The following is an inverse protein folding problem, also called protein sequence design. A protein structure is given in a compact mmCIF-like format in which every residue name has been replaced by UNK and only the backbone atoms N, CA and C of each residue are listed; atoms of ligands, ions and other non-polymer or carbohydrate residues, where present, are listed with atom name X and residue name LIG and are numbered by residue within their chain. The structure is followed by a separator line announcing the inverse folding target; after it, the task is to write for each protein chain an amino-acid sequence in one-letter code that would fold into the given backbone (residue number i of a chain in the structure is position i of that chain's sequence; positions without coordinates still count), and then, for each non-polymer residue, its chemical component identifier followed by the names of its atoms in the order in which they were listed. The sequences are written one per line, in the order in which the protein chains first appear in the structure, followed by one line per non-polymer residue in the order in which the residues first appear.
data_IF_779633287218
#
_entry.id   IF_779633287218
#
_cell.length_a   1.000
_cell.length_b   1.000
_cell.length_c   1.000
_cell.angle_alpha   90.00
_cell.angle_beta   90.00
_cell.angle_gamma   90.00
#
_symmetry.space_group_name_H-M   'P 1'
#
loop_
_entity.id
_entity.type
_entity.pdbx_description
1 polymer ?
#
# COMPACT_ATOMS: atom_id res chain seq x y z
N UNK A 1 -81.83 -64.78 10.82
CA UNK A 1 -82.71 -64.75 11.89
C UNK A 1 -81.48 -63.82 12.98
N UNK A 2 -82.49 -63.58 13.88
CA UNK A 2 -82.23 -62.93 15.47
C UNK A 2 -80.97 -62.10 15.54
N UNK A 3 -80.88 -60.72 15.61
CA UNK A 3 -81.63 -60.16 16.83
C UNK A 3 -80.21 -60.35 18.23
N UNK A 4 -79.94 -58.96 18.95
CA UNK A 4 -80.26 -58.09 19.47
C UNK A 4 -78.29 -58.01 19.86
N UNK A 5 -77.86 -56.59 20.03
CA UNK A 5 -78.53 -55.22 20.86
C UNK A 5 -77.88 -53.95 20.45
N UNK A 6 -78.24 -52.41 20.20
CA UNK A 6 -78.89 -51.82 21.47
C UNK A 6 -77.43 -51.47 22.43
N UNK A 7 -77.28 -50.07 22.30
CA UNK A 7 -77.71 -48.92 23.38
C UNK A 7 -77.30 -47.80 22.63
N UNK A 8 -78.09 -46.55 22.49
CA UNK A 8 -76.98 -45.53 21.86
C UNK A 8 -76.52 -44.75 23.49
N UNK A 9 -75.77 -43.82 23.48
CA UNK A 9 -75.01 -42.59 24.41
C UNK A 9 -75.29 -41.17 23.35
N UNK A 10 -76.23 -40.39 23.81
CA UNK A 10 -75.89 -39.53 23.10
C UNK A 10 -75.49 -38.59 23.75
N UNK A 11 -73.76 -37.47 23.20
CA UNK A 11 -73.66 -36.31 24.00
C UNK A 11 -73.21 -35.69 23.22
N UNK A 12 -74.04 -34.32 23.53
CA UNK A 12 -73.91 -33.31 22.31
C UNK A 12 -72.53 -32.96 22.71
N UNK A 13 -71.78 -32.83 20.86
CA UNK A 13 -70.47 -32.00 20.66
C UNK A 13 -70.58 -30.63 20.18
N UNK A 14 -70.77 -29.79 20.96
CA UNK A 14 -70.94 -28.18 20.33
C UNK A 14 -69.60 -27.73 19.26
N UNK A 15 -69.87 -27.95 18.14
CA UNK A 15 -68.99 -27.76 16.97
C UNK A 15 -68.70 -25.96 16.80
N UNK A 16 -67.75 -25.50 17.44
CA UNK A 16 -67.29 -23.99 17.22
C UNK A 16 -66.99 -24.02 15.91
N UNK A 17 -67.99 -23.54 15.03
CA UNK A 17 -66.75 -22.88 13.75
C UNK A 17 -65.99 -21.65 14.16
N UNK A 18 -64.80 -22.01 13.69
CA UNK A 18 -63.79 -20.60 13.83
C UNK A 18 -63.65 -20.13 12.88
N UNK A 19 -63.73 -19.11 12.52
CA UNK A 19 -63.15 -18.74 11.16
C UNK A 19 -61.59 -18.51 10.86
N UNK A 20 -61.25 -19.32 9.52
CA UNK A 20 -59.71 -19.31 8.86
C UNK A 20 -59.09 -18.04 8.90
N UNK A 21 -58.49 -17.50 9.87
CA UNK A 21 -57.88 -16.21 9.60
C UNK A 21 -56.59 -16.22 8.70
N UNK A 22 -56.85 -15.96 7.84
CA UNK A 22 -56.06 -15.87 6.57
C UNK A 22 -54.71 -14.98 7.04
N UNK A 23 -54.08 -15.59 7.55
CA UNK A 23 -52.53 -15.29 7.48
C UNK A 23 -51.98 -14.53 6.21
N UNK A 24 -52.11 -13.19 6.33
CA UNK A 24 -50.97 -12.04 5.90
C UNK A 24 -49.49 -12.71 5.86
N UNK A 25 -49.18 -13.05 4.32
CA UNK A 25 -47.46 -13.07 4.47
C UNK A 25 -46.19 -12.04 4.68
N UNK A 26 -45.79 -12.88 5.30
CA UNK A 26 -44.77 -11.92 5.81
C UNK A 26 -44.13 -10.95 5.15
N UNK A 27 -44.48 -9.16 5.48
CA UNK A 27 -43.98 -8.03 4.38
C UNK A 27 -42.43 -8.16 4.66
N UNK A 28 -42.31 -7.97 2.99
CA UNK A 28 -40.81 -8.26 3.17
C UNK A 28 -40.25 -7.19 3.37
N UNK A 29 -39.79 -7.23 4.44
CA UNK A 29 -38.30 -5.70 4.49
C UNK A 29 -37.62 -5.66 3.43
N UNK A 30 -38.06 -4.88 2.94
CA UNK A 30 -37.03 -4.49 1.20
C UNK A 30 -36.25 -3.48 2.49
N UNK A 31 -35.14 -4.23 2.13
CA UNK A 31 -33.77 -3.62 2.67
C UNK A 31 -33.18 -2.76 1.79
N UNK A 32 -32.88 -1.39 2.56
CA UNK A 32 -32.74 -0.21 1.52
C UNK A 32 -31.72 -0.50 0.53
N UNK A 33 -31.37 -0.58 -0.87
CA UNK A 33 -30.99 -0.92 -2.15
C UNK A 33 -29.32 0.04 -1.49
N UNK A 34 -28.10 -0.64 -1.38
CA UNK A 34 -27.11 0.16 -0.79
C UNK A 34 -27.23 1.03 -1.85
N UNK A 35 -26.72 2.68 -1.05
CA UNK A 35 -26.27 3.98 -1.79
C UNK A 35 -25.71 3.60 -2.99
N UNK A 36 -26.35 4.57 -4.00
CA UNK A 36 -24.79 4.24 -4.90
C UNK A 36 -23.46 4.76 -4.67
N UNK A 37 -22.70 3.87 -4.95
CA UNK A 37 -21.38 3.72 -4.95
C UNK A 37 -20.68 5.41 -5.64
N UNK A 38 -20.07 6.66 -4.90
CA UNK A 38 -20.55 7.86 -5.31
C UNK A 38 -18.57 7.39 -6.07
N UNK A 39 -18.53 8.09 -6.84
CA UNK A 39 -17.15 7.90 -7.30
C UNK A 39 -16.54 9.22 -6.89
N UNK A 40 -15.33 8.27 -6.72
CA UNK A 40 -14.28 9.36 -5.78
C UNK A 40 -14.27 10.75 -6.44
N UNK A 41 -14.11 11.94 -6.05
CA UNK A 41 -14.02 13.13 -6.52
C UNK A 41 -12.59 13.51 -6.59
N UNK A 42 -11.72 13.99 -7.96
CA UNK A 42 -10.67 13.77 -8.23
C UNK A 42 -10.68 15.74 -7.47
N UNK A 43 -9.91 16.39 -6.64
CA UNK A 43 -9.67 17.30 -6.28
C UNK A 43 -8.25 17.93 -6.65
N UNK A 44 -8.53 19.16 -7.72
CA UNK A 44 -7.78 19.77 -8.31
C UNK A 44 -6.79 20.44 -7.40
N UNK A 45 -5.75 20.78 -8.41
CA UNK A 45 -4.60 21.83 -7.42
C UNK A 45 -5.27 23.06 -7.63
N UNK A 46 -4.90 23.98 -6.60
CA UNK A 46 -5.20 25.81 -6.68
C UNK A 46 -4.59 26.66 -7.20
N UNK A 47 -3.38 26.09 -7.83
CA UNK A 47 -2.14 26.22 -8.56
C UNK A 47 -1.61 25.01 -8.92
N UNK A 48 -0.37 25.09 -10.12
CA UNK A 48 0.43 23.95 -10.26
C UNK A 48 1.68 24.54 -11.27
N UNK A 49 2.60 23.94 -10.92
CA UNK A 49 3.81 24.64 -12.35
C UNK A 49 4.51 23.23 -12.68
N UNK A 50 5.20 23.16 -13.77
CA UNK A 50 6.38 22.21 -13.93
C UNK A 50 7.49 22.96 -14.15
N UNK A 51 8.65 22.85 -13.20
CA UNK A 51 9.67 23.31 -13.24
C UNK A 51 10.56 22.57 -14.35
N UNK A 52 10.56 20.98 -14.32
CA UNK A 52 11.48 20.05 -15.42
C UNK A 52 11.02 19.28 -15.60
N UNK A 53 11.12 18.70 -17.22
CA UNK A 53 10.20 17.66 -17.51
C UNK A 53 11.67 17.68 -18.46
N UNK A 54 11.98 16.47 -18.52
CA UNK A 54 12.96 15.98 -19.27
C UNK A 54 12.70 15.06 -20.48
N UNK A 55 11.14 14.58 -19.82
CA UNK A 55 10.69 13.37 -20.73
C UNK A 55 9.83 14.47 -22.51
N UNK A 56 9.33 15.36 -21.21
CA UNK A 56 8.68 16.40 -22.26
C UNK A 56 9.20 17.66 -22.91
N UNK A 57 11.23 17.73 -23.06
CA UNK A 57 12.04 18.89 -23.57
C UNK A 57 11.80 19.89 -22.91
N UNK A 58 11.26 20.04 -21.76
CA UNK A 58 11.02 21.25 -20.75
C UNK A 58 12.56 21.43 -19.88
N UNK A 59 13.25 22.54 -20.08
CA UNK A 59 14.20 22.93 -19.48
C UNK A 59 13.80 23.27 -18.14
N UNK A 60 14.77 23.31 -17.44
CA UNK A 60 14.98 23.66 -15.90
C UNK A 60 14.57 24.85 -15.89
N UNK A 61 13.57 25.72 -14.84
CA UNK A 61 13.03 27.16 -15.04
C UNK A 61 12.70 27.71 -13.93
N UNK A 62 12.68 28.81 -13.54
CA UNK A 62 12.71 29.64 -12.23
C UNK A 62 10.54 29.49 -11.95
N UNK A 63 10.25 29.11 -11.03
CA UNK A 63 9.01 29.42 -10.68
C UNK A 63 7.88 30.66 -9.68
N UNK A 64 7.77 31.23 -9.94
CA UNK A 64 6.76 32.23 -8.81
C UNK A 64 5.68 32.06 -8.91
N UNK A 65 4.88 31.71 -7.76
CA UNK A 65 3.40 31.64 -7.35
C UNK A 65 3.11 32.42 -6.01
N UNK A 66 1.78 33.06 -6.45
CA UNK A 66 1.28 33.51 -5.19
C UNK A 66 0.14 33.04 -5.18
N UNK A 67 -0.78 32.38 -4.06
CA UNK A 67 -1.74 31.95 -3.70
C UNK A 67 -2.59 32.02 -2.49
N UNK A 68 -3.07 32.58 -2.01
CA UNK A 68 -3.95 32.64 -0.73
C UNK A 68 -2.77 33.45 0.22
N UNK A 69 -2.22 34.48 -0.08
CA UNK A 69 -1.53 34.76 0.78
C UNK A 69 -0.03 33.93 0.87
N UNK A 70 0.38 32.87 0.26
CA UNK A 70 1.92 32.19 0.37
C UNK A 70 2.10 31.74 -0.78
N UNK A 71 3.35 32.66 -0.67
CA UNK A 71 4.67 33.05 -1.89
C UNK A 71 5.01 31.64 -1.94
N UNK A 72 5.41 31.26 -2.92
CA UNK A 72 5.89 29.57 -3.74
C UNK A 72 7.06 30.24 -4.51
N UNK A 73 8.41 29.81 -4.50
CA UNK A 73 9.16 29.88 -4.92
C UNK A 73 10.12 28.79 -5.29
N UNK A 74 10.35 28.76 -7.02
CA UNK A 74 11.48 27.61 -7.37
C UNK A 74 12.61 28.47 -8.11
N UNK A 75 13.28 28.32 -7.25
CA UNK A 75 15.02 29.15 -7.86
C UNK A 75 15.59 27.61 -8.30
N UNK A 76 16.01 27.43 -9.71
CA UNK A 76 17.08 26.95 -9.97
C UNK A 76 18.54 27.25 -10.36
N UNK A 77 19.65 27.00 -9.89
CA UNK A 77 20.99 27.37 -10.22
C UNK A 77 21.71 26.21 -10.12
N UNK A 78 23.42 26.73 -10.53
CA UNK A 78 24.01 25.09 -10.62
C UNK A 78 24.80 25.94 -9.20
N UNK A 79 25.21 24.62 -8.92
CA UNK A 79 25.65 24.44 -7.59
C UNK A 79 27.16 23.81 -7.82
N UNK A 80 28.08 23.67 -6.26
CA UNK A 80 28.73 23.05 -6.65
C UNK A 80 29.82 22.83 -4.97
N UNK A 81 29.60 21.98 -4.47
CA UNK A 81 29.21 20.07 -4.35
C UNK A 81 28.06 20.08 -5.35
N UNK A 82 27.85 19.00 -5.45
CA UNK A 82 26.09 18.76 -5.47
C UNK A 82 25.33 18.62 -3.92
N UNK A 83 24.42 18.75 -3.59
CA UNK A 83 24.03 18.56 -2.52
C UNK A 83 23.55 16.81 -2.48
N UNK A 84 24.48 16.05 -1.53
CA UNK A 84 23.85 14.71 -1.29
C UNK A 84 22.89 14.84 -0.13
N UNK A 85 22.10 15.98 -0.30
CA UNK A 85 20.87 15.19 1.07
C UNK A 85 19.34 16.54 0.40
N UNK A 86 18.43 16.06 -0.30
CA UNK A 86 17.97 16.51 -0.70
C UNK A 86 16.05 16.80 -0.22
N UNK A 87 14.96 17.07 -0.08
CA UNK A 87 13.42 17.27 0.07
C UNK A 87 12.99 15.49 -0.34
N UNK A 88 13.46 15.48 -1.62
CA UNK A 88 12.96 14.33 -2.38
C UNK A 88 13.43 13.01 -2.43
N UNK A 89 15.15 13.16 -1.75
CA UNK A 89 15.87 12.33 -2.04
C UNK A 89 16.09 11.36 -0.75
N UNK A 90 16.77 9.93 -0.68
CA UNK A 90 17.28 9.72 0.35
C UNK A 90 18.23 10.52 0.82
N UNK A 91 19.24 10.22 1.73
CA UNK A 91 20.95 10.45 1.76
C UNK A 91 21.65 9.98 0.82
N UNK A 92 22.07 10.22 0.05
CA UNK A 92 23.13 9.25 -0.60
C UNK A 92 24.85 9.87 -0.01
N UNK A 93 25.67 8.90 0.04
CA UNK A 93 26.87 9.59 0.18
C UNK A 93 27.20 10.81 -0.37
N UNK A 94 27.63 11.68 0.60
CA UNK A 94 28.06 12.87 -0.02
C UNK A 94 28.99 12.65 -1.41
N UNK A 95 29.16 13.08 -2.43
CA UNK A 95 30.00 13.12 -3.51
C UNK A 95 31.35 13.10 -3.23
N UNK A 96 32.32 12.20 -3.61
CA UNK A 96 33.39 12.76 -3.12
C UNK A 96 33.94 14.49 -3.94
N UNK A 97 34.82 14.41 -2.53
CA UNK A 97 35.38 16.29 -2.51
C UNK A 97 35.88 16.43 -3.65
N UNK A 98 35.71 16.93 -4.75
CA UNK A 98 36.44 17.50 -5.76
C UNK A 98 36.92 16.40 -6.71
N UNK A 99 36.71 17.37 -8.50
CA UNK A 99 36.28 16.61 -9.61
C UNK A 99 35.30 16.69 -10.27
N UNK A 100 33.86 16.87 -9.86
CA UNK A 100 32.71 16.74 -10.48
C UNK A 100 32.41 17.78 -10.98
N UNK A 101 31.66 18.30 -12.06
CA UNK A 101 30.90 19.15 -13.19
C UNK A 101 30.03 19.67 -11.84
N UNK A 102 29.78 20.66 -12.15
CA UNK A 102 28.32 20.99 -11.52
C UNK A 102 27.36 21.23 -11.67
N UNK A 103 26.08 20.82 -10.99
CA UNK A 103 24.65 20.34 -11.16
C UNK A 103 23.59 21.03 -11.08
N UNK A 104 22.94 21.15 -11.46
CA UNK A 104 21.38 22.27 -11.92
C UNK A 104 20.99 21.53 -10.56
N UNK A 105 20.50 22.74 -9.85
CA UNK A 105 19.66 21.92 -8.33
C UNK A 105 18.56 22.97 -8.44
N UNK A 106 17.20 22.98 -8.05
CA UNK A 106 15.76 23.43 -7.64
C UNK A 106 16.57 23.38 -6.24
N UNK A 107 15.80 24.88 -6.19
CA UNK A 107 15.63 25.34 -4.60
C UNK A 107 14.45 25.85 -3.70
N UNK A 108 13.43 24.96 -3.11
CA UNK A 108 12.41 25.65 -2.60
C UNK A 108 12.36 26.75 -1.74
N UNK A 109 11.15 27.50 -2.16
CA UNK A 109 11.73 29.40 -1.39
C UNK A 109 9.79 29.50 -0.94
N UNK A 110 9.32 28.96 0.50
CA UNK A 110 8.48 29.33 0.80
C UNK A 110 8.45 30.95 1.96
N UNK A 111 7.01 31.65 1.69
CA UNK A 111 6.90 32.84 2.71
C UNK A 111 5.57 32.54 2.93
N UNK A 112 5.38 32.84 4.47
CA UNK A 112 3.82 32.86 4.82
C UNK A 112 3.35 33.57 5.54
N UNK A 113 2.23 34.92 5.91
CA UNK A 113 2.15 35.56 6.24
C UNK A 113 2.86 35.19 8.01
N UNK A 114 2.98 35.46 8.80
CA UNK A 114 3.03 35.66 10.14
C UNK A 114 4.37 34.15 10.57
N UNK A 115 4.65 33.46 9.68
CA UNK A 115 5.25 32.27 9.52
C UNK A 115 7.18 32.99 9.14
N UNK A 116 8.04 32.10 9.39
CA UNK A 116 9.06 32.21 8.98
C UNK A 116 9.40 32.01 7.29
N UNK A 117 10.21 32.69 6.66
CA UNK A 117 10.46 31.30 5.31
C UNK A 117 11.10 30.37 5.41
N UNK A 118 10.92 29.72 4.49
CA UNK A 118 11.10 28.31 4.38
C UNK A 118 12.39 28.57 3.09
N UNK A 119 13.67 27.92 3.07
CA UNK A 119 14.45 27.70 2.10
C UNK A 119 14.78 26.02 2.41
N UNK A 120 14.72 25.34 1.21
CA UNK A 120 15.19 24.08 1.11
C UNK A 120 15.56 23.54 -0.47
N UNK A 121 16.53 22.61 -0.34
CA UNK A 121 16.90 22.27 -1.90
C UNK A 121 15.85 20.97 -2.01
N UNK A 122 15.42 20.92 -2.97
CA UNK A 122 14.45 19.97 -3.63
C UNK A 122 14.81 18.51 -4.25
N UNK A 123 15.83 19.05 -5.14
CA UNK A 123 16.77 18.03 -5.57
C UNK A 123 17.63 18.57 -6.77
N UNK A 124 18.65 17.95 -7.09
CA UNK A 124 19.54 18.33 -8.55
C UNK A 124 19.00 17.50 -9.68
N UNK A 125 18.72 18.43 -10.71
CA UNK A 125 18.02 18.02 -12.15
C UNK A 125 19.42 17.26 -13.04
N UNK A 126 18.85 16.38 -13.78
CA UNK A 126 19.19 15.61 -14.98
C UNK A 126 19.02 16.56 -15.96
N UNK A 127 19.79 17.26 -16.32
CA UNK A 127 19.70 18.43 -17.21
C UNK A 127 20.76 17.83 -18.64
N UNK A 128 21.44 16.83 -18.35
CA UNK A 128 22.35 16.24 -19.96
C UNK A 128 22.90 14.76 -19.30
N UNK A 129 24.10 14.98 -19.18
CA UNK A 129 24.88 13.62 -19.04
C UNK A 129 25.30 13.58 -18.00
N UNK A 130 25.47 14.98 -17.30
CA UNK A 130 26.24 15.51 -16.02
C UNK A 130 24.78 15.30 -15.15
N UNK A 131 25.63 14.81 -13.45
CA UNK A 131 24.93 14.66 -12.51
C UNK A 131 23.40 14.95 -12.38
N UNK A 132 22.73 14.50 -12.19
CA UNK A 132 21.21 14.58 -11.68
C UNK A 132 20.73 13.55 -11.38
N UNK A 133 19.36 13.90 -10.00
CA UNK A 133 18.98 12.44 -9.36
C UNK A 133 17.18 12.73 -10.28
N UNK A 134 16.75 13.90 -10.57
CA UNK A 134 15.10 14.13 -10.97
C UNK A 134 15.39 14.23 -12.51
N UNK A 135 14.25 13.46 -13.60
CA UNK A 135 14.21 13.94 -14.67
C UNK A 135 13.00 14.90 -15.11
N UNK A 136 12.03 14.68 -14.02
CA UNK A 136 10.88 15.65 -13.55
C UNK A 136 10.87 16.13 -12.71
N UNK A 137 10.19 17.25 -12.43
CA UNK A 137 9.79 18.43 -11.30
C UNK A 137 8.71 18.92 -11.09
N UNK A 138 7.61 18.77 -10.32
CA UNK A 138 6.43 19.35 -10.83
C UNK A 138 5.93 20.17 -9.38
N UNK A 139 5.28 20.96 -9.31
CA UNK A 139 4.64 21.56 -8.14
C UNK A 139 3.51 21.76 -8.31
N UNK A 140 2.13 21.46 -7.03
CA UNK A 140 0.89 21.94 -6.99
C UNK A 140 0.44 21.85 -5.50
N UNK A 141 -0.40 23.02 -5.70
CA UNK A 141 -0.81 23.97 -4.41
C UNK A 141 -2.17 23.14 -4.03
N UNK A 142 -2.37 22.72 -2.77
CA UNK A 142 -3.99 22.33 -2.47
C UNK A 142 -4.06 22.58 -1.22
N UNK A 143 -5.28 22.46 -0.57
CA UNK A 143 -5.96 22.36 0.68
C UNK A 143 -5.86 20.88 0.94
N UNK A 144 -4.99 20.58 1.79
CA UNK A 144 -4.52 18.87 2.13
C UNK A 144 -5.04 18.77 3.38
N UNK A 145 -4.53 19.69 4.50
CA UNK A 145 -5.79 19.63 5.65
C UNK A 145 -7.05 19.80 5.77
N UNK A 146 -8.24 18.88 6.35
CA UNK A 146 -9.55 19.20 6.28
C UNK A 146 -9.24 20.29 7.16
N UNK A 147 -8.86 20.35 8.25
CA UNK A 147 -8.84 21.31 9.62
C UNK A 147 -9.19 22.70 9.17
N UNK A 148 -8.39 23.39 8.17
CA UNK A 148 -8.48 24.77 7.47
C UNK A 148 -7.64 25.52 7.43
N UNK A 149 -6.65 25.13 8.02
CA UNK A 149 -5.38 25.59 7.68
C UNK A 149 -4.68 26.11 6.22
N UNK A 150 -3.06 26.69 6.76
CA UNK A 150 -2.69 27.21 4.97
C UNK A 150 -2.19 25.89 4.21
N UNK A 151 -2.44 26.58 2.44
CA UNK A 151 -2.36 25.60 1.63
C UNK A 151 -0.70 25.19 1.97
N UNK A 152 -1.02 23.52 1.53
CA UNK A 152 0.39 22.69 1.41
C UNK A 152 0.92 22.85 -0.10
N UNK A 153 1.93 22.71 -0.33
CA UNK A 153 2.82 22.51 -1.18
C UNK A 153 3.17 20.95 -1.80
N UNK A 154 2.88 20.15 -2.69
CA UNK A 154 3.03 18.63 -3.22
C UNK A 154 4.06 19.19 -4.28
N UNK A 155 5.17 18.41 -3.92
CA UNK A 155 6.20 17.96 -4.73
C UNK A 155 6.49 16.97 -5.46
N UNK A 156 6.35 16.56 -6.53
CA UNK A 156 6.71 15.65 -7.15
C UNK A 156 7.60 15.37 -8.26
N UNK A 157 8.61 14.38 -8.39
CA UNK A 157 9.41 14.46 -9.36
C UNK A 157 9.53 12.53 -9.82
N UNK A 158 10.47 12.79 -10.97
CA UNK A 158 10.25 11.08 -11.44
C UNK A 158 11.99 10.66 -11.49
N UNK A 159 12.45 10.00 -11.43
CA UNK A 159 14.34 9.57 -11.24
C UNK A 159 14.55 8.97 -12.34
N UNK A 160 14.08 8.60 -13.45
CA UNK A 160 14.54 8.66 -14.67
C UNK A 160 15.64 6.93 -14.90
N UNK A 161 15.21 5.89 -14.01
CA UNK A 161 15.34 4.82 -14.46
C UNK A 161 14.69 3.80 -15.43
N UNK A 162 14.89 2.31 -14.76
CA UNK A 162 13.66 0.91 -15.90
C UNK A 162 12.86 1.09 -14.85
N UNK A 163 12.60 0.76 -13.70
CA UNK A 163 11.27 0.95 -12.82
C UNK A 163 11.51 2.36 -12.05
N UNK A 164 11.64 3.41 -12.22
CA UNK A 164 11.55 4.39 -11.35
C UNK A 164 10.51 5.20 -10.90
N UNK A 165 11.03 6.15 -9.40
CA UNK A 165 10.11 6.16 -8.64
C UNK A 165 9.43 7.08 -8.87
N UNK A 166 8.30 7.43 -9.09
CA UNK A 166 7.96 9.03 -8.61
C UNK A 166 8.25 8.84 -6.97
N UNK A 167 9.42 9.75 -6.82
CA UNK A 167 9.39 10.59 -5.54
C UNK A 167 8.49 11.75 -4.91
N UNK A 168 7.51 12.32 -3.98
CA UNK A 168 6.93 13.13 -3.39
C UNK A 168 7.14 13.71 -2.34
N UNK A 169 7.05 14.67 -1.62
CA UNK A 169 6.70 15.21 -0.52
C UNK A 169 5.64 16.31 -0.46
N UNK A 170 5.00 16.58 0.93
CA UNK A 170 4.15 17.65 0.93
C UNK A 170 5.24 18.54 2.31
N UNK A 171 5.09 20.56 1.50
CA UNK A 171 5.38 20.78 2.83
C UNK A 171 4.18 21.59 3.16
N UNK A 172 4.48 21.52 3.99
CA UNK A 172 3.21 22.52 4.84
C UNK A 172 3.68 22.66 6.34
N UNK A 173 2.64 23.53 6.46
CA UNK A 173 2.69 24.02 8.13
C UNK A 173 2.58 22.97 9.31
N UNK A 174 3.20 22.67 10.46
CA UNK A 174 2.81 21.89 11.59
C UNK A 174 1.85 22.34 12.23
N UNK A 175 1.45 21.70 13.09
CA UNK A 175 0.25 22.67 14.52
C UNK A 175 0.98 23.45 15.16
N UNK A 176 2.42 23.74 15.19
CA UNK A 176 3.32 24.93 15.94
C UNK A 176 3.38 25.74 14.68
N UNK A 177 3.04 25.58 13.93
CA UNK A 177 2.92 27.02 12.71
C UNK A 177 4.54 26.43 12.81
N UNK A 178 5.38 25.50 12.27
CA UNK A 178 6.55 25.40 11.58
C UNK A 178 6.77 24.46 10.41
N UNK A 179 7.38 25.01 9.01
CA UNK A 179 7.78 24.23 8.45
C UNK A 179 7.78 23.16 8.56
N UNK A 180 6.93 21.97 7.69
CA UNK A 180 7.76 20.16 7.48
C UNK A 180 7.73 19.78 6.14
N UNK A 181 8.84 19.04 6.23
CA UNK A 181 8.53 18.37 4.52
C UNK A 181 7.78 16.95 5.36
N UNK A 182 6.81 16.26 4.83
CA UNK A 182 6.53 15.04 4.66
C UNK A 182 6.94 14.00 3.40
N UNK A 183 7.19 13.00 3.01
CA UNK A 183 7.66 12.98 2.08
C UNK A 183 6.11 11.38 2.67
N UNK A 184 5.97 11.82 0.98
CA UNK A 184 4.76 10.43 0.38
C UNK A 184 5.50 8.66 0.13
N UNK A 185 5.20 7.87 0.67
CA UNK A 185 5.91 6.60 -0.02
C UNK A 185 5.91 6.84 -1.57
N UNK A 186 7.17 6.53 -1.87
CA UNK A 186 8.11 6.33 -3.71
C UNK A 186 6.73 5.59 -4.20
N UNK A 187 6.41 5.85 -5.46
CA UNK A 187 5.47 4.77 -6.49
C UNK A 187 6.38 4.93 -7.89
N UNK A 188 6.17 3.24 -7.92
CA UNK A 188 6.78 2.90 -9.30
C UNK A 188 5.62 3.63 -10.87
N UNK A 189 6.47 4.01 -11.64
CA UNK A 189 6.10 4.59 -12.60
C UNK A 189 6.11 6.83 -12.15
N UNK A 190 5.81 7.45 -13.23
CA UNK A 190 5.47 8.78 -13.29
C UNK A 190 4.61 9.04 -13.30
N UNK A 191 4.65 10.23 -12.43
CA UNK A 191 2.80 10.84 -12.33
C UNK A 191 3.15 11.98 -11.22
N UNK A 192 2.35 13.01 -11.36
CA UNK A 192 1.89 13.51 -9.93
C UNK A 192 1.14 12.77 -9.09
N UNK A 193 0.76 12.48 -7.89
CA UNK A 193 0.13 11.94 -6.83
C UNK A 193 -1.56 12.42 -7.23
N UNK A 194 -2.35 11.47 -7.26
CA UNK A 194 -3.61 12.05 -7.26
C UNK A 194 -4.65 12.14 -6.00
N UNK A 195 -4.83 13.43 -5.99
CA UNK A 195 -5.47 13.76 -4.74
C UNK A 195 -7.47 13.47 -4.69
N UNK A 196 -8.08 12.82 -3.65
CA UNK A 196 -9.09 12.78 -3.43
C UNK A 196 -10.09 12.71 -2.93
N UNK A 197 -11.10 13.29 -2.77
CA UNK A 197 -12.56 13.27 -2.33
C UNK A 197 -13.03 12.25 -1.92
N UNK A 198 -12.66 11.12 -1.21
CA UNK A 198 -13.44 9.33 -1.46
C UNK A 198 -14.73 9.82 -0.73
N UNK A 199 -15.04 10.35 0.28
CA UNK A 199 -16.24 10.39 0.70
C UNK A 199 -17.01 11.68 0.67
N UNK A 200 -16.77 12.37 -0.03
CA UNK A 200 -17.26 13.84 -0.36
C UNK A 200 -17.50 14.81 0.68
N UNK A 201 -16.78 14.84 1.76
CA UNK A 201 -16.60 15.32 2.95
C UNK A 201 -15.75 16.30 3.05
N UNK A 202 -14.76 16.88 1.96
CA UNK A 202 -13.99 17.78 1.81
C UNK A 202 -12.76 17.38 1.89
N UNK A 203 -12.35 15.94 2.57
CA UNK A 203 -11.38 15.27 2.21
C UNK A 203 -10.46 15.15 1.23
N UNK A 204 -9.06 15.55 1.64
CA UNK A 204 -7.80 14.85 0.67
C UNK A 204 -7.05 13.80 0.85
N UNK A 205 -7.25 12.71 0.15
CA UNK A 205 -6.76 11.41 0.15
C UNK A 205 -5.77 11.14 -0.44
N UNK A 206 -4.46 10.54 -0.80
CA UNK A 206 -3.70 10.09 -1.57
C UNK A 206 -4.10 8.57 -1.52
N UNK A 207 -4.38 8.31 -2.94
CA UNK A 207 -4.56 6.69 -3.14
C UNK A 207 -3.26 6.20 -3.64
N UNK A 208 -2.57 5.39 -3.46
CA UNK A 208 -1.52 4.59 -3.91
C UNK A 208 -1.78 3.45 -3.83
N UNK A 209 -0.43 2.79 -4.59
CA UNK A 209 0.19 1.32 -4.52
C UNK A 209 0.90 1.22 -3.45
N UNK A 210 0.95 0.00 -2.20
CA UNK A 210 1.85 -0.43 -1.73
C UNK A 210 2.93 -0.96 -2.32
N UNK A 211 3.64 -0.77 -2.44
CA UNK A 211 5.04 -0.82 -3.66
C UNK A 211 5.92 -1.97 -2.58
N UNK A 212 5.68 -2.34 -1.40
CA UNK A 212 6.01 -3.76 -0.36
C UNK A 212 5.82 -5.00 -1.25
N UNK A 213 4.90 -4.98 -1.73
CA UNK A 213 4.02 -6.00 -2.85
C UNK A 213 5.09 -6.20 -3.93
N UNK A 214 6.25 -5.34 -4.46
CA UNK A 214 6.58 -5.33 -5.87
C UNK A 214 7.74 -6.29 -5.57
N UNK A 215 8.17 -7.15 -6.16
CA UNK A 215 8.76 -8.45 -6.00
C UNK A 215 8.86 -9.17 -5.23
N UNK A 216 8.14 -9.03 -4.41
CA UNK A 216 7.65 -10.21 -3.34
C UNK A 216 7.20 -11.25 -3.40
N UNK A 217 6.66 -11.90 -4.26
CA UNK A 217 5.62 -12.92 -4.49
C UNK A 217 5.74 -13.01 -6.37
N UNK A 218 5.84 -12.05 -7.25
CA UNK A 218 5.83 -12.18 -8.10
C UNK A 218 7.07 -11.46 -8.82
N UNK A 219 7.38 -11.19 -10.62
CA UNK A 219 8.12 -10.45 -11.21
C UNK A 219 7.42 -8.95 -11.33
N UNK A 220 7.91 -8.00 -11.26
CA UNK A 220 7.43 -6.41 -11.63
C UNK A 220 5.94 -6.80 -12.08
N UNK A 221 6.29 -7.32 -13.49
CA UNK A 221 5.39 -7.16 -14.70
C UNK A 221 3.86 -7.95 -14.25
N UNK A 222 3.77 -9.14 -13.35
CA UNK A 222 2.87 -9.87 -12.45
C UNK A 222 2.68 -9.29 -11.03
N UNK A 223 3.36 -8.63 -10.24
CA UNK A 223 3.03 -7.97 -9.11
C UNK A 223 1.62 -7.00 -9.41
N UNK A 224 0.82 -7.38 -7.93
CA UNK A 224 -0.10 -6.85 -7.89
C UNK A 224 0.14 -6.05 -6.28
N UNK A 225 -0.50 -4.30 -6.35
CA UNK A 225 -0.18 -3.60 -5.54
C UNK A 225 -1.23 -3.64 -4.76
N UNK A 226 -1.71 -4.02 -3.08
CA UNK A 226 -2.90 -3.62 -2.97
C UNK A 226 -3.18 -2.03 -2.61
N UNK A 227 -4.02 -1.70 -2.18
CA UNK A 227 -4.31 0.05 -2.15
C UNK A 227 -4.10 0.15 -0.63
N UNK A 228 -3.54 1.60 -0.91
CA UNK A 228 -3.63 2.16 0.59
C UNK A 228 -3.62 3.92 0.62
N UNK A 229 -4.56 3.79 1.62
CA UNK A 229 -4.99 5.05 1.61
C UNK A 229 -4.26 6.04 2.39
N UNK A 230 -3.58 7.62 2.34
CA UNK A 230 -3.25 8.14 3.31
C UNK A 230 -4.04 9.49 3.33
N UNK A 231 -3.92 10.04 4.92
CA UNK A 231 -4.61 11.75 5.05
C UNK A 231 -3.53 12.33 5.29
N UNK A 232 -3.27 13.40 5.10
CA UNK A 232 -2.64 14.42 5.50
C UNK A 232 -3.61 14.76 6.42
N UNK A 233 -2.45 15.28 7.70
CA UNK A 233 -2.76 16.56 8.78
C UNK A 233 -1.25 17.09 9.32
N UNK A 234 -1.43 18.27 9.11
CA UNK A 234 0.01 19.02 9.48
C UNK A 234 1.13 18.41 10.04
N UNK A 235 2.04 18.54 9.03
CA UNK A 235 3.57 17.53 9.17
C UNK A 235 3.44 16.34 9.42
N UNK A 236 2.14 15.54 8.94
CA UNK A 236 2.56 13.94 9.26
C UNK A 236 0.94 13.14 8.33
N UNK A 237 1.61 12.35 7.84
CA UNK A 237 1.22 11.75 6.67
C UNK A 237 0.48 9.99 7.50
N UNK A 238 -0.73 9.90 7.40
CA UNK A 238 -1.51 8.73 8.46
C UNK A 238 -2.23 7.82 7.25
N UNK A 239 -1.78 6.50 7.51
CA UNK A 239 -2.48 5.58 6.95
C UNK A 239 -4.04 5.17 7.37
N UNK A 240 -4.59 5.55 6.49
CA UNK A 240 -6.07 5.73 6.67
C UNK A 240 -6.94 4.39 5.82
N UNK A 241 -5.79 3.33 5.29
CA UNK A 241 -6.92 2.74 4.56
C UNK A 241 -8.20 1.42 5.30
N UNK A 242 -8.25 1.31 6.34
CA UNK A 242 -8.52 0.31 7.23
C UNK A 242 -10.03 1.04 7.91
N UNK A 243 -9.94 2.40 7.70
CA UNK A 243 -11.05 3.15 8.21
C UNK A 243 -12.14 3.15 7.91
N UNK A 244 -13.48 2.83 8.48
CA UNK A 244 -14.92 2.36 8.21
C UNK A 244 -15.34 3.16 7.36
N UNK A 245 -14.86 4.56 7.05
CA UNK A 245 -15.05 5.75 6.03
C UNK A 245 -15.06 5.49 4.44
N UNK A 246 -13.81 4.68 4.49
CA UNK A 246 -12.91 4.39 3.40
C UNK A 246 -13.63 2.97 2.84
N UNK A 247 -14.31 2.16 3.79
CA UNK A 247 -14.64 0.89 3.12
C UNK A 247 -15.79 0.66 1.56
N UNK A 248 -16.55 1.43 1.40
CA UNK A 248 -17.31 1.83 0.39
C UNK A 248 -16.62 1.91 -0.60
N UNK A 249 -15.10 2.41 -0.77
CA UNK A 249 -14.50 2.79 -2.04
C UNK A 249 -13.44 1.26 -2.43
N UNK A 250 -12.65 0.96 -0.71
CA UNK A 250 -12.31 0.13 -0.85
C UNK A 250 -13.09 -1.37 -1.49
N UNK A 251 -14.59 -1.80 -1.01
CA UNK A 251 -15.09 -3.03 -1.51
C UNK A 251 -15.58 -2.49 -2.98
N UNK A 252 -15.37 -1.04 -3.47
CA UNK A 252 -15.81 -0.98 -4.98
C UNK A 252 -14.42 -1.12 -6.19
N UNK A 253 -13.36 -0.82 -5.79
CA UNK A 253 -12.20 -1.42 -6.23
C UNK A 253 -12.11 -2.88 -6.05
N UNK A 254 -11.92 -3.72 -4.77
CA UNK A 254 -12.02 -5.04 -5.17
C UNK A 254 -13.07 -5.77 -6.00
N UNK A 255 -13.98 -5.35 -5.81
CA UNK A 255 -14.74 -6.08 -7.06
C UNK A 255 -15.03 -6.14 -8.91
N UNK A 256 -13.98 -4.65 -8.53
CA UNK A 256 -13.36 -4.02 -9.92
C UNK A 256 -12.27 -4.86 -10.75
N UNK A 257 -11.27 -5.38 -9.42
CA UNK A 257 -10.20 -5.35 -9.64
C UNK A 257 -9.81 -7.49 -9.54
N UNK A 258 -10.90 -7.51 -8.78
CA UNK A 258 -10.92 -8.96 -7.92
C UNK A 258 -11.81 -10.13 -8.23
N UNK A 259 -11.74 -11.02 -8.73
CA UNK A 259 -13.12 -12.57 -8.76
C UNK A 259 -13.58 -12.31 -7.93
N UNK A 260 -15.29 -12.89 -7.51
CA UNK A 260 -16.12 -13.29 -6.52
C UNK A 260 -15.17 -14.53 -6.43
N UNK A 261 -14.97 -14.69 -4.70
CA UNK A 261 -14.12 -15.41 -3.64
C UNK A 261 -14.55 -17.33 -4.67
N UNK A 262 -15.54 -16.89 -5.45
CA UNK A 262 -15.66 -18.61 -5.91
C UNK A 262 -15.20 -19.01 -7.06
N UNK A 263 -14.90 -17.98 -7.79
CA UNK A 263 -14.34 -17.64 -9.45
C UNK A 263 -12.65 -17.89 -9.36
N UNK A 264 -12.11 -18.92 -10.49
CA UNK A 264 -10.74 -18.69 -10.54
C UNK A 264 -10.47 -17.38 -10.87
N UNK A 265 -8.81 -17.07 -10.96
CA UNK A 265 -8.14 -16.41 -11.02
C UNK A 265 -7.76 -16.23 -12.21
N UNK A 266 -7.49 -14.67 -12.97
CA UNK A 266 -7.27 -14.78 -14.59
C UNK A 266 -6.45 -15.20 -14.72
N UNK A 267 -6.69 -16.17 -16.21
CA UNK A 267 -6.28 -17.70 -16.31
C UNK A 267 -4.73 -17.07 -17.25
N UNK A 268 -4.06 -15.67 -17.09
CA UNK A 268 -3.19 -15.16 -18.24
C UNK A 268 -1.98 -14.79 -17.17
N UNK A 269 -2.08 -14.96 -15.62
CA UNK A 269 -1.06 -14.61 -14.87
C UNK A 269 -0.20 -15.75 -14.84
N UNK A 270 0.69 -15.25 -14.94
CA UNK A 270 2.13 -16.26 -15.38
C UNK A 270 2.70 -16.46 -13.15
N UNK A 271 3.24 -15.46 -12.61
CA UNK A 271 3.15 -15.74 -11.30
C UNK A 271 2.04 -15.26 -10.64
N UNK A 272 1.13 -16.12 -10.47
CA UNK A 272 -0.21 -15.92 -9.77
C UNK A 272 -0.30 -15.71 -8.43
N UNK A 273 0.77 -15.87 -7.66
CA UNK A 273 1.27 -16.09 -6.69
C UNK A 273 1.11 -14.38 -6.30
N UNK A 274 1.63 -13.53 -7.01
CA UNK A 274 1.42 -12.24 -6.90
C UNK A 274 -0.29 -11.31 -7.20
N UNK A 275 -0.61 -12.03 -7.98
CA UNK A 275 -2.25 -11.49 -7.27
C UNK A 275 -2.66 -11.88 -6.54
N UNK A 276 -2.58 -13.15 -5.58
CA UNK A 276 -3.44 -14.10 -4.48
C UNK A 276 -2.74 -13.18 -3.26
N UNK A 277 -1.31 -12.79 -3.28
CA UNK A 277 -0.49 -11.73 -2.17
C UNK A 277 -1.72 -10.32 -2.14
N UNK A 278 -1.80 -10.14 -3.23
CA UNK A 278 -2.72 -8.68 -3.46
C UNK A 278 -4.41 -9.04 -2.73
N UNK A 279 -5.07 -10.23 -3.28
CA UNK A 279 -5.96 -10.58 -2.95
C UNK A 279 -6.27 -10.52 -1.77
N UNK A 280 -5.24 -11.47 -0.93
CA UNK A 280 -5.54 -11.47 0.88
C UNK A 280 -5.06 -10.13 1.22
N UNK A 281 -4.25 -9.29 0.90
CA UNK A 281 -3.94 -8.48 1.34
C UNK A 281 -5.10 -7.07 1.56
N UNK A 282 -5.85 -6.89 0.17
CA UNK A 282 -7.32 -6.55 -0.31
C UNK A 282 -8.24 -6.86 0.68
N UNK A 283 -8.33 -8.19 1.07
CA UNK A 283 -9.62 -8.97 1.98
C UNK A 283 -9.27 -8.58 2.94
N UNK A 284 -8.27 -8.43 3.66
CA UNK A 284 -7.43 -7.89 4.60
C UNK A 284 -7.70 -6.75 5.17
N UNK A 285 -7.85 -6.09 4.71
CA UNK A 285 -8.04 -4.34 4.42
C UNK A 285 -9.63 -4.22 4.90
N UNK A 286 -10.01 -5.22 4.11
CA UNK A 286 -11.86 -4.69 4.57
C UNK A 286 -12.55 -6.23 5.22
N UNK A 287 -11.58 -6.48 6.22
CA UNK A 287 -12.20 -7.21 7.34
C UNK A 287 -12.50 -8.99 7.17
N UNK A 288 -11.95 -9.10 5.42
CA UNK A 288 -12.12 -10.45 5.29
C UNK A 288 -11.17 -11.37 5.37
N UNK A 289 -10.24 -11.37 6.28
CA UNK A 289 -9.27 -12.09 5.76
C UNK A 289 -9.24 -13.62 5.64
N UNK A 290 -9.85 -14.03 6.26
CA UNK A 290 -9.77 -15.51 6.54
C UNK A 290 -10.97 -16.12 5.08
N UNK A 291 -11.57 -15.42 4.35
CA UNK A 291 -12.21 -15.33 3.03
C UNK A 291 -10.77 -15.57 2.00
N UNK A 292 -10.46 -14.18 2.06
CA UNK A 292 -9.02 -13.92 1.17
C UNK A 292 -7.79 -15.05 1.45
N UNK A 293 -7.82 -15.59 2.67
CA UNK A 293 -6.86 -16.85 3.04
C UNK A 293 -7.44 -18.34 1.89
N UNK A 294 -8.76 -18.27 2.56
CA UNK A 294 -9.02 -19.36 1.73
C UNK A 294 -9.53 -19.64 0.15
N UNK A 295 -9.54 -18.34 -0.21
CA UNK A 295 -9.60 -18.06 -1.98
C UNK A 295 -7.87 -18.91 -2.14
N UNK A 296 -6.79 -17.53 -1.40
CA UNK A 296 -5.69 -18.10 -2.07
C UNK A 296 -5.09 -19.46 -1.70
N UNK A 297 -5.74 -20.15 -0.48
CA UNK A 297 -4.73 -21.30 -0.21
C UNK A 297 -5.58 -22.54 -1.44
N UNK A 298 -6.91 -22.12 -2.08
CA UNK A 298 -7.39 -23.23 -3.18
C UNK A 298 -6.74 -22.36 -4.17
N UNK A 299 -5.85 -21.45 -4.56
CA UNK A 299 -5.30 -20.97 -6.44
C UNK A 299 -3.45 -21.16 -6.33
N UNK A 300 -3.11 -20.97 -5.38
CA UNK A 300 -1.66 -20.98 -5.07
C UNK A 300 -0.81 -21.56 -5.62
N UNK A 301 0.21 -21.21 -6.94
CA UNK A 301 1.20 -22.16 -7.25
C UNK A 301 1.79 -22.57 -5.92
N UNK A 302 2.29 -23.89 -5.91
CA UNK A 302 2.79 -24.62 -4.82
C UNK A 302 4.56 -24.85 -5.38
N UNK A 303 4.64 -24.79 -6.38
CA UNK A 303 5.77 -25.17 -7.41
C UNK A 303 6.36 -23.86 -7.90
N UNK A 304 5.82 -22.55 -7.43
CA UNK A 304 7.02 -21.25 -8.20
C UNK A 304 7.84 -21.22 -7.42
N UNK A 305 9.02 -20.65 -8.55
CA UNK A 305 10.64 -21.10 -8.22
C UNK A 305 11.03 -19.69 -7.43
N UNK A 306 10.11 -18.78 -7.37
CA UNK A 306 10.67 -17.57 -6.77
C UNK A 306 9.86 -16.99 -5.40
N UNK A 307 10.27 -18.03 -4.69
CA UNK A 307 9.99 -18.14 -3.30
C UNK A 307 11.06 -17.79 -2.07
N UNK A 308 10.59 -17.48 -1.10
CA UNK A 308 11.71 -16.41 0.23
C UNK A 308 12.25 -18.30 0.52
N UNK A 309 13.69 -17.84 1.11
CA UNK A 309 14.30 -19.58 1.55
C UNK A 309 15.08 -18.78 2.84
N UNK A 310 15.44 -19.90 3.68
CA UNK A 310 15.91 -19.58 4.56
C UNK A 310 17.45 -20.62 4.68
N UNK A 311 18.51 -20.40 5.53
CA UNK A 311 19.33 -21.26 5.75
C UNK A 311 19.48 -22.50 6.79
N UNK A 312 19.27 -23.46 6.56
CA UNK A 312 19.97 -24.45 7.35
C UNK A 312 20.96 -24.89 7.93
N UNK A 313 22.04 -23.68 7.48
CA UNK A 313 23.50 -24.00 8.22
C UNK A 313 23.43 -22.45 8.72
N UNK A 314 24.50 -22.39 10.12
CA UNK A 314 25.30 -21.37 10.84
C UNK A 314 25.78 -20.40 10.17
N UNK A 315 25.26 -19.30 10.10
CA UNK A 315 25.87 -18.42 9.14
C UNK A 315 28.02 -17.91 9.82
N UNK A 316 28.09 -18.53 11.09
CA UNK A 316 29.46 -18.72 11.15
C UNK A 316 29.71 -19.69 10.67
N UNK A 317 29.75 -21.04 9.97
CA UNK A 317 30.01 -21.98 9.29
C UNK A 317 30.56 -21.35 7.45
N UNK A 318 31.76 -20.87 7.42
CA UNK A 318 32.33 -20.89 6.22
C UNK A 318 32.76 -21.62 5.60
N UNK A 319 31.92 -21.67 4.13
CA UNK A 319 32.17 -22.95 2.80
C UNK A 319 32.98 -22.26 2.36
N UNK A 320 34.70 -22.92 1.79
CA UNK A 320 35.19 -22.18 1.20
C UNK A 320 34.62 -22.43 -0.45
N UNK A 321 34.99 -21.07 -1.16
CA UNK A 321 34.44 -20.51 -2.64
C UNK A 321 32.80 -20.44 -2.62
N UNK A 322 32.42 -20.56 -1.28
CA UNK A 322 30.79 -20.22 -1.42
C UNK A 322 30.56 -18.87 -0.53
N UNK A 323 29.44 -17.93 -1.67
CA UNK A 323 29.38 -16.84 -0.50
C UNK A 323 27.83 -17.33 -0.08
N UNK A 324 27.29 -16.62 1.37
CA UNK A 324 26.39 -16.96 1.67
C UNK A 324 25.77 -18.36 1.70
N UNK A 325 24.03 -19.00 1.84
CA UNK A 325 24.04 -20.47 2.27
C UNK A 325 24.28 -21.25 1.07
N UNK A 326 25.27 -22.34 1.06
CA UNK A 326 25.64 -23.48 0.46
C UNK A 326 24.09 -24.31 0.03
N UNK A 327 23.97 -24.53 -1.06
CA UNK A 327 22.37 -24.93 -2.10
C UNK A 327 21.89 -25.83 -1.30
N UNK A 328 23.03 -27.40 -0.64
CA UNK A 328 22.49 -28.18 0.25
C UNK A 328 21.55 -28.22 1.27
N UNK A 329 22.18 -26.58 1.99
CA UNK A 329 21.74 -26.21 3.33
C UNK A 329 20.58 -25.17 3.12
N UNK A 330 20.14 -24.68 1.59
CA UNK A 330 19.04 -23.81 1.51
C UNK A 330 17.68 -24.49 1.63
N UNK A 331 16.79 -23.48 1.95
CA UNK A 331 15.24 -24.59 2.50
C UNK A 331 14.30 -22.93 1.96
N UNK A 332 13.48 -23.98 0.93
CA UNK A 332 12.27 -22.96 0.32
C UNK A 332 11.61 -22.53 1.93
N UNK A 333 10.92 -21.51 2.15
CA UNK A 333 10.18 -21.18 2.70
C UNK A 333 8.07 -21.67 1.88
N UNK A 334 7.67 -21.91 2.30
CA UNK A 334 6.06 -22.49 1.63
C UNK A 334 5.42 -21.36 1.32
N UNK A 335 4.77 -21.19 0.68
CA UNK A 335 4.39 -19.55 0.14
C UNK A 335 3.58 -18.94 0.94
N UNK A 336 2.18 -19.56 1.81
CA UNK A 336 1.65 -19.62 2.67
C UNK A 336 1.82 -18.93 3.88
N UNK A 337 3.28 -19.54 4.40
CA UNK A 337 3.79 -18.97 5.37
C UNK A 337 4.31 -17.83 5.09
N UNK A 338 5.46 -17.88 4.22
CA UNK A 338 5.68 -16.30 3.45
C UNK A 338 4.75 -15.44 3.44
N UNK A 339 3.85 -15.55 2.85
CA UNK A 339 2.56 -14.14 2.85
C UNK A 339 2.44 -14.17 4.19
N UNK A 340 2.10 -15.05 5.05
CA UNK A 340 1.22 -14.90 6.45
C UNK A 340 2.61 -13.96 7.10
N UNK A 341 3.76 -14.59 6.94
CA UNK A 341 4.95 -13.68 7.55
C UNK A 341 4.57 -12.11 6.92
N UNK A 342 4.93 -11.58 5.90
CA UNK A 342 5.05 -10.54 5.04
C UNK A 342 3.58 -9.66 5.52
N UNK A 343 2.33 -9.96 5.85
CA UNK A 343 1.87 -9.68 5.98
C UNK A 343 1.53 -8.59 7.37
N UNK A 344 2.30 -9.96 8.54
CA UNK A 344 2.29 -9.43 9.33
C UNK A 344 3.59 -8.21 9.48
N UNK A 345 4.08 -8.14 8.97
CA UNK A 345 5.21 -7.62 8.96
C UNK A 345 4.71 -6.06 8.52
N UNK A 346 4.19 -6.32 7.66
CA UNK A 346 3.47 -5.24 6.62
C UNK A 346 2.20 -4.44 7.47
N UNK A 347 1.82 -5.22 8.33
CA UNK A 347 1.00 -4.69 9.52
C UNK A 347 -0.56 -4.69 9.15
N UNK A 348 -1.11 -5.69 7.93
CA UNK A 348 -1.89 -5.86 7.27
C UNK A 348 -2.63 -6.98 7.61
N UNK A 349 -2.31 -7.25 8.75
CA UNK A 349 -2.97 -8.65 9.62
C UNK A 349 -1.97 -8.63 10.92
N UNK A 350 -3.17 -8.39 11.89
CA UNK A 350 -2.32 -8.84 13.70
C UNK A 350 -1.43 -10.31 13.97
N UNK A 351 -0.76 -9.99 15.04
CA UNK A 351 -0.22 -11.04 15.57
C UNK A 351 -0.90 -12.64 15.67
N UNK A 352 -2.11 -12.18 15.88
CA UNK A 352 -2.99 -13.64 16.51
C UNK A 352 -4.17 -13.78 15.26
N UNK A 353 -4.07 -13.12 14.45
CA UNK A 353 -4.28 -13.31 12.99
C UNK A 353 -3.72 -14.25 12.41
N UNK A 354 -2.42 -13.49 12.26
CA UNK A 354 -1.24 -14.88 11.73
C UNK A 354 -1.40 -16.36 12.56
N UNK A 355 -1.28 -16.07 13.89
CA UNK A 355 -0.91 -17.79 14.39
C UNK A 355 -2.68 -18.30 14.47
N UNK A 356 -4.38 -17.69 13.93
CA UNK A 356 -5.35 -18.12 13.66
C UNK A 356 -5.25 -18.89 12.34
N UNK A 357 -4.33 -18.25 11.16
CA UNK A 357 -4.39 -18.97 10.13
C UNK A 357 -2.93 -20.18 9.94
N UNK A 358 -2.34 -20.40 10.95
CA UNK A 358 -1.48 -21.79 11.44
C UNK A 358 -0.14 -21.04 11.39
N UNK A 359 0.42 -20.16 11.68
CA UNK A 359 1.84 -19.38 10.83
C UNK A 359 2.33 -18.57 12.34
N UNK A 360 2.33 -19.35 13.47
CA UNK A 360 2.97 -18.51 14.63
C UNK A 360 4.21 -17.79 14.15
N UNK A 361 4.58 -16.91 14.08
CA UNK A 361 6.05 -16.60 13.88
C UNK A 361 7.12 -16.63 15.08
N UNK A 362 6.64 -16.85 16.54
CA UNK A 362 7.57 -17.41 17.15
C UNK A 362 8.17 -18.86 17.10
N UNK A 363 7.13 -19.71 17.20
CA UNK A 363 7.25 -21.08 16.55
C UNK A 363 7.99 -21.35 15.48
N UNK A 364 7.98 -21.10 14.44
CA UNK A 364 8.49 -20.93 12.89
C UNK A 364 10.13 -20.72 13.40
N UNK A 365 10.35 -19.24 13.99
CA UNK A 365 11.67 -19.10 14.10
C UNK A 365 12.43 -19.89 15.40
N UNK A 366 11.50 -20.90 16.08
CA UNK A 366 12.25 -21.81 17.14
C UNK A 366 12.43 -22.79 16.25
N UNK A 367 11.65 -23.49 15.79
CA UNK A 367 11.84 -24.52 14.36
C UNK A 367 12.81 -24.59 13.64
N UNK A 368 13.25 -23.10 12.89
CA UNK A 368 13.96 -23.30 12.22
C UNK A 368 15.67 -23.08 12.92
N UNK A 369 15.37 -22.45 13.79
CA UNK A 369 16.95 -22.80 14.56
C UNK A 369 17.13 -23.69 15.49
N UNK A 370 16.06 -24.82 15.59
CA UNK A 370 16.48 -25.96 15.70
C UNK A 370 17.14 -27.01 14.82
N UNK A 371 16.51 -26.66 13.66
CA UNK A 371 16.86 -27.17 12.55
C UNK A 371 18.32 -27.08 12.08
N UNK A 372 18.61 -25.80 12.52
CA UNK A 372 20.21 -24.92 11.90
C UNK A 372 20.69 -25.78 12.75
N UNK A 373 20.76 -25.70 14.35
CA UNK A 373 21.45 -25.94 15.64
C UNK A 373 21.89 -27.94 14.59
N UNK A 374 20.97 -28.86 14.44
CA UNK A 374 21.08 -29.98 14.30
C UNK A 374 21.99 -30.14 13.02
N UNK A 375 21.73 -28.77 12.08
CA UNK A 375 22.42 -29.22 10.90
C UNK A 375 23.70 -28.70 11.29
N UNK A 376 24.33 -27.95 11.82
CA UNK A 376 25.20 -27.20 11.67
C UNK A 376 26.23 -28.27 12.74
N UNK A 377 25.68 -29.02 13.25
CA UNK A 377 26.06 -30.17 14.49
C UNK A 377 26.82 -31.27 13.32
N UNK A 378 25.86 -31.49 12.80
CA UNK A 378 25.96 -32.88 11.40
C UNK A 378 26.95 -32.13 11.21
N UNK A 379 27.01 -30.78 10.33
CA UNK A 379 28.26 -30.46 9.70
C UNK A 379 29.80 -30.48 10.15
N UNK A 380 29.82 -30.12 11.45
CA UNK A 380 30.84 -30.05 11.96
C UNK A 380 31.60 -31.33 12.30
N UNK A 381 30.34 -32.37 12.59
CA UNK A 381 31.07 -33.89 12.91
C UNK A 381 31.54 -34.71 11.25
N UNK A 382 31.32 -33.84 10.15
CA UNK A 382 31.51 -34.42 8.75
C UNK A 382 32.77 -33.46 8.25
N UNK A 383 33.16 -32.50 9.16
CA UNK A 383 34.27 -31.86 9.04
C UNK A 383 35.17 -31.43 10.08
N UNK A 384 35.64 -32.28 10.90
CA UNK A 384 36.19 -32.21 11.91
C UNK A 384 37.76 -31.61 10.75
N UNK A 385 37.97 -29.97 12.19
CA UNK A 385 38.60 -29.13 11.43
C UNK A 385 40.15 -29.57 10.64
#
# INVERSE_FOLDING_TARGET
MRHFGRAACLLVALGVFAPAMAANPPRRVRTPAPAPILEPLRVPPLARAVIFDRINHTSPQPVALEVEGISVQVEVAPQQPCPGKAMLMEASNPAPAGGEPPCTVATLVLKAPGHPAFRQDIAPLITGDDGGMLGTLRLALYHLDKSGGPLQVLLSGYTMGAHCCTVAAIVGLDDTGQWRVTPLPSQDGDGTPVVLDINHDGGRQFVLGDQQFNYVFASYAWSVLPVVIYDYTPGTLRNVTTQPAYAPFLRAGFRRDFPAFRAPPPPDRKDINGFLAAYVANSANLGQLRSGWMYMRHWYDRRADSGQTWCALDPSVKVRGVEGCPAPYQRKVPYPQALALFLLQTGYITHAQCVALGYDPEKIVREQAAVQAATTARWHAAHPG
#
